data_IF_513342021395
#
_entry.id   IF_513342021395
#
_cell.length_a   1.000
_cell.length_b   1.000
_cell.length_c   1.000
_cell.angle_alpha   90.00
_cell.angle_beta   90.00
_cell.angle_gamma   90.00
#
_symmetry.space_group_name_H-M   'P 1'
#
loop_
_entity.id
_entity.type
_entity.pdbx_description
1 polymer ?
#
# COMPACT_ATOMS: atom_id res chain seq x y z
N UNK A 1 -19.02 16.38 10.61
CA UNK A 1 -18.64 17.12 9.47
C UNK A 1 -17.82 15.46 9.57
N UNK A 2 -17.33 15.12 8.36
CA UNK A 2 -16.20 14.31 8.23
C UNK A 2 -14.74 15.16 8.30
N UNK A 3 -13.93 14.18 9.10
CA UNK A 3 -12.06 14.82 8.66
C UNK A 3 -11.19 13.50 8.26
N UNK A 4 -10.56 13.98 7.25
CA UNK A 4 -9.80 13.22 6.88
C UNK A 4 -7.94 13.53 7.14
N UNK A 5 -7.31 12.98 7.94
CA UNK A 5 -6.17 13.19 8.08
C UNK A 5 -5.32 12.59 6.96
N UNK A 6 -4.43 13.16 6.49
CA UNK A 6 -2.97 13.15 5.63
C UNK A 6 -2.17 13.13 6.13
N UNK A 7 -1.22 12.20 6.14
CA UNK A 7 0.31 12.01 6.45
C UNK A 7 0.85 11.38 5.80
N UNK A 8 2.15 11.93 5.80
CA UNK A 8 3.50 11.29 4.88
C UNK A 8 4.12 10.32 5.87
N UNK A 9 4.28 9.41 4.41
CA UNK A 9 5.02 7.97 5.75
C UNK A 9 5.75 7.18 4.19
N UNK A 10 6.84 6.94 4.72
CA UNK A 10 7.77 5.98 3.82
C UNK A 10 7.20 4.55 3.72
N UNK A 11 7.08 4.21 2.67
CA UNK A 11 6.75 2.71 2.86
C UNK A 11 7.64 1.94 1.79
N UNK A 12 8.01 0.83 1.72
CA UNK A 12 9.00 0.05 0.92
C UNK A 12 8.13 -0.71 -0.15
N UNK A 13 9.17 -1.13 -1.19
CA UNK A 13 8.14 -1.50 -2.43
C UNK A 13 7.78 -3.32 -1.86
N UNK A 14 6.21 -3.45 -1.73
CA UNK A 14 6.13 -5.24 -1.39
C UNK A 14 6.97 -6.10 -2.26
N UNK A 15 7.78 -5.64 -3.40
CA UNK A 15 8.43 -6.71 -4.64
C UNK A 15 10.12 -6.77 -4.07
N UNK A 16 10.32 -5.48 -3.49
CA UNK A 16 12.10 -5.32 -3.59
C UNK A 16 12.31 -4.61 -2.31
N UNK A 17 11.68 -3.87 -2.12
CA UNK A 17 11.87 -3.25 -0.71
C UNK A 17 12.31 -1.74 -0.70
N UNK A 18 12.70 -1.31 -1.89
CA UNK A 18 12.98 -0.05 -2.39
C UNK A 18 12.11 0.93 -1.47
N UNK A 19 12.60 2.18 -1.00
CA UNK A 19 11.47 3.22 -0.30
C UNK A 19 11.30 3.88 -0.85
N UNK A 20 9.53 4.26 -1.20
CA UNK A 20 9.05 5.30 -1.65
C UNK A 20 8.35 5.79 -0.46
N UNK A 21 7.80 7.47 -0.94
CA UNK A 21 7.27 8.39 0.20
C UNK A 21 5.88 8.37 -0.27
N UNK A 22 4.87 8.20 0.55
CA UNK A 22 3.63 8.18 0.38
C UNK A 22 2.68 9.12 1.19
N UNK A 23 1.63 9.84 0.68
CA UNK A 23 0.48 10.56 1.32
C UNK A 23 -0.20 9.23 1.38
N UNK A 24 -0.77 9.36 3.14
CA UNK A 24 -1.52 8.21 3.59
C UNK A 24 -2.89 8.86 4.13
N UNK A 25 -4.02 8.58 3.64
CA UNK A 25 -5.23 9.04 3.99
C UNK A 25 -6.19 8.15 4.87
N UNK A 26 -6.50 9.01 5.84
CA UNK A 26 -7.10 7.88 6.78
C UNK A 26 -8.10 9.11 7.41
N UNK A 27 -9.63 7.94 7.73
CA UNK A 27 -11.10 9.21 8.24
C UNK A 27 -10.34 8.96 9.74
N UNK A 28 -11.76 9.97 9.74
CA UNK A 28 -11.93 10.46 11.68
C UNK A 28 -12.16 9.46 12.29
N UNK A 29 -12.13 7.82 12.09
CA UNK A 29 -12.24 6.16 12.48
C UNK A 29 -11.02 6.05 12.52
N UNK A 30 -10.10 6.72 11.80
CA UNK A 30 -8.46 6.22 11.68
C UNK A 30 -8.39 4.99 11.31
N UNK A 31 -9.32 4.57 10.01
CA UNK A 31 -9.55 3.40 9.51
C UNK A 31 -8.60 4.10 7.81
N UNK A 32 -7.75 3.28 6.93
CA UNK A 32 -7.36 3.56 5.64
C UNK A 32 -8.57 3.93 4.74
N UNK A 33 -8.18 5.02 3.80
CA UNK A 33 -8.99 5.39 3.20
C UNK A 33 -8.58 5.55 1.64
N UNK A 34 -7.03 5.98 1.57
CA UNK A 34 -6.37 6.13 0.40
C UNK A 34 -5.15 6.52 0.52
N UNK A 35 -4.26 5.98 -0.16
CA UNK A 35 -2.93 6.64 -0.41
C UNK A 35 -2.42 7.34 -2.06
N UNK A 36 -1.16 7.89 -2.11
CA UNK A 36 -0.40 8.58 -3.29
C UNK A 36 0.58 8.56 -2.69
N UNK A 37 1.28 7.60 -4.36
CA UNK A 37 2.61 7.86 -3.92
C UNK A 37 3.49 9.20 -4.23
N UNK A 38 4.26 9.76 -3.82
CA UNK A 38 4.75 10.92 -3.69
C UNK A 38 6.02 11.13 -4.70
N UNK A 39 7.01 9.67 -4.73
CA UNK A 39 7.99 9.52 -5.38
C UNK A 39 7.66 9.28 -6.54
N UNK A 40 9.00 9.44 -7.55
CA UNK A 40 9.00 8.87 -9.22
C UNK A 40 8.96 7.47 -8.91
N UNK A 41 8.44 6.86 -10.01
CA UNK A 41 8.85 5.33 -9.91
C UNK A 41 8.35 4.56 -9.62
N UNK A 42 7.25 4.74 -8.46
CA UNK A 42 6.34 3.65 -7.53
C UNK A 42 4.72 4.13 -8.12
N UNK A 43 4.22 3.07 -7.77
CA UNK A 43 2.46 3.32 -7.78
C UNK A 43 2.08 2.38 -6.22
N UNK A 44 0.83 2.65 -6.72
CA UNK A 44 0.20 2.45 -5.51
C UNK A 44 -0.50 0.98 -5.93
N UNK A 45 0.18 -0.06 -4.67
CA UNK A 45 -0.94 -1.44 -4.54
C UNK A 45 -1.89 -1.15 -3.85
N UNK A 46 -3.10 -1.95 -4.73
CA UNK A 46 -4.41 -1.97 -4.08
C UNK A 46 -4.97 -2.49 -2.95
N UNK A 47 -5.34 -2.24 -1.79
CA UNK A 47 -5.23 -3.19 -0.46
C UNK A 47 -6.02 -2.29 0.12
N UNK A 48 -6.99 -3.54 0.84
CA UNK A 48 -8.20 -2.69 1.84
C UNK A 48 -8.29 -2.28 3.20
N UNK A 49 -6.71 -3.13 3.58
CA UNK A 49 -6.83 -2.33 4.86
C UNK A 49 -5.64 -1.46 5.41
N UNK A 50 -4.05 -1.46 4.21
CA UNK A 50 -3.11 -0.82 4.20
C UNK A 50 -2.05 -0.03 3.09
N UNK A 51 -1.43 0.74 3.18
CA UNK A 51 -1.06 1.79 1.84
C UNK A 51 0.03 0.75 1.64
N UNK A 52 0.18 0.05 0.67
CA UNK A 52 1.00 -0.99 -0.39
C UNK A 52 1.48 -0.09 -1.17
N UNK A 53 2.92 -0.08 -1.73
CA UNK A 53 3.60 0.39 -2.70
C UNK A 53 4.14 -0.30 -3.68
N UNK A 54 4.51 -0.69 -4.47
CA UNK A 54 5.76 -1.18 -5.49
C UNK A 54 6.18 -0.33 -6.49
N UNK A 55 6.89 -0.75 -7.10
CA UNK A 55 7.75 -0.18 -8.57
C UNK A 55 7.27 -0.42 -9.22
N UNK A 56 6.70 0.68 -10.15
CA UNK A 56 6.25 0.72 -11.84
C UNK A 56 6.58 -0.43 -12.34
N UNK A 57 8.24 -0.63 -12.55
CA UNK A 57 8.81 -1.46 -13.25
C UNK A 57 8.21 -3.51 -13.00
N UNK A 58 7.31 -3.33 -12.02
CA UNK A 58 7.14 -5.14 -11.40
C UNK A 58 6.33 -5.11 -11.85
N UNK A 59 5.52 -6.20 -13.04
CA UNK A 59 4.08 -6.55 -13.50
C UNK A 59 3.55 -6.87 -12.72
N UNK A 60 2.15 -6.94 -13.07
CA UNK A 60 0.75 -7.34 -12.06
C UNK A 60 0.82 -8.74 -11.33
N UNK A 61 1.66 -9.42 -12.16
CA UNK A 61 1.91 -10.99 -11.27
C UNK A 61 3.00 -11.05 -10.32
N UNK A 62 4.42 -10.05 -10.34
CA UNK A 62 5.35 -10.37 -9.40
C UNK A 62 4.49 -8.97 -8.20
N UNK A 63 3.92 -8.51 -8.44
CA UNK A 63 2.94 -7.86 -7.56
C UNK A 63 2.15 -8.89 -6.33
N UNK A 64 1.22 -9.50 -7.19
CA UNK A 64 0.42 -10.04 -6.84
C UNK A 64 1.18 -11.28 -5.76
N UNK A 65 2.23 -11.93 -6.31
CA UNK A 65 2.84 -13.00 -5.39
C UNK A 65 3.54 -12.18 -4.35
N UNK A 66 3.77 -11.24 -4.25
CA UNK A 66 4.52 -10.46 -3.51
C UNK A 66 3.83 -10.02 -1.99
N UNK A 67 2.44 -9.81 -2.56
CA UNK A 67 1.35 -9.41 -1.13
C UNK A 67 0.74 -11.04 -0.99
N UNK A 68 0.83 -11.92 -1.63
CA UNK A 68 0.13 -13.54 -1.30
C UNK A 68 1.13 -13.63 -0.23
N UNK A 69 2.61 -13.61 -0.93
CA UNK A 69 4.04 -13.76 0.33
C UNK A 69 4.03 -12.90 1.37
N UNK A 70 3.22 -12.12 1.77
CA UNK A 70 3.85 -10.93 2.91
C UNK A 70 2.32 -10.80 3.54
N UNK A 71 1.21 -11.04 3.30
CA UNK A 71 -0.11 -10.89 3.72
C UNK A 71 -1.02 -12.27 3.32
N UNK A 72 -0.41 -12.78 2.52
CA UNK A 72 -1.71 -13.93 2.10
C UNK A 72 -2.12 -14.72 3.01
N UNK A 73 -1.56 -15.36 4.67
CA UNK A 73 -2.39 -15.98 5.04
C UNK A 73 -3.36 -15.35 5.99
N UNK A 74 -3.05 -13.54 5.48
CA UNK A 74 -4.20 -13.07 6.73
C UNK A 74 -5.20 -12.69 5.91
N UNK A 75 -4.89 -12.36 4.51
CA UNK A 75 -5.69 -12.07 3.04
C UNK A 75 -6.38 -13.07 3.02
N UNK A 76 -5.66 -14.34 2.76
CA UNK A 76 -6.91 -16.23 2.54
C UNK A 76 -7.11 -16.56 3.63
N UNK A 77 -7.49 -15.84 4.53
CA UNK A 77 -8.23 -16.96 5.72
C UNK A 77 -8.62 -18.33 5.32
N UNK A 78 -8.36 -19.32 5.46
CA UNK A 78 -8.61 -20.75 5.50
C UNK A 78 -10.20 -20.87 5.89
N UNK A 79 -9.90 -20.15 6.85
CA UNK A 79 -11.35 -20.59 7.78
C UNK A 79 -11.07 -22.42 8.18
#
# INVERSE_FOLDING_TARGET
MTEKHTKGEAHGCIVCGKLYQLYVVHDAARKFVDAKVMSPGGKIVPHAQRPLVACERHSADEIKAAVARVYGRQDQEPD
#
